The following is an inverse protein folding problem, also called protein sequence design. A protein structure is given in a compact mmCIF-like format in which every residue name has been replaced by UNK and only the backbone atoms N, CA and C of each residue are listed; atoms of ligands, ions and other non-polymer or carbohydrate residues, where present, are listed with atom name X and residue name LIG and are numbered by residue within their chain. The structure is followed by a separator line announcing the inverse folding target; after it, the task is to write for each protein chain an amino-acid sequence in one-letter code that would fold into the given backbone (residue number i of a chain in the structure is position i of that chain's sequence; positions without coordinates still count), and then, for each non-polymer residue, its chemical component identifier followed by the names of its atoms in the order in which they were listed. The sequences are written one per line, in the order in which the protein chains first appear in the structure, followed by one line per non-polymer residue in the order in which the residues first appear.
data_IF_547248338662
#
_entry.id   IF_547248338662
#
_cell.length_a   1.000
_cell.length_b   1.000
_cell.length_c   1.000
_cell.angle_alpha   90.00
_cell.angle_beta   90.00
_cell.angle_gamma   90.00
#
_symmetry.space_group_name_H-M   'P 1'
#
loop_
_entity.id
_entity.type
_entity.pdbx_description
1 polymer ?
#
# COMPACT_ATOMS: atom_id res chain seq x y z
N UNK A 1 17.87 -15.91 77.44
CA UNK A 1 16.83 -15.05 77.18
C UNK A 1 16.89 -14.75 76.00
N UNK A 2 16.82 -14.91 74.76
CA UNK A 2 17.52 -14.26 73.21
C UNK A 2 16.48 -13.64 72.79
N UNK A 3 16.48 -12.97 72.23
CA UNK A 3 15.76 -11.57 71.49
C UNK A 3 15.99 -11.81 70.32
N UNK A 4 15.15 -12.23 69.04
CA UNK A 4 15.03 -11.94 68.04
C UNK A 4 14.37 -10.78 67.20
N UNK A 5 15.00 -9.71 66.92
CA UNK A 5 15.04 -8.91 65.92
C UNK A 5 14.60 -9.20 64.51
N UNK A 6 13.40 -9.22 64.24
CA UNK A 6 13.10 -9.46 63.07
C UNK A 6 12.80 -8.30 61.82
N UNK A 7 13.79 -7.92 61.14
CA UNK A 7 13.58 -6.57 59.58
C UNK A 7 12.57 -6.67 58.88
N UNK A 8 11.45 -6.17 58.86
CA UNK A 8 10.84 -6.75 57.29
C UNK A 8 10.97 -5.40 56.51
N UNK A 9 11.90 -5.83 55.88
CA UNK A 9 12.43 -5.03 54.55
C UNK A 9 10.88 -5.11 52.97
N UNK A 10 10.48 -3.28 53.26
CA UNK A 10 9.12 -3.24 52.28
C UNK A 10 9.89 -3.30 51.34
N UNK A 11 9.80 -3.72 50.10
CA UNK A 11 9.65 -3.32 48.76
C UNK A 11 8.91 -2.48 48.66
N UNK A 12 9.51 -1.41 47.89
CA UNK A 12 8.39 -0.20 47.35
C UNK A 12 8.58 -0.61 45.49
N UNK A 13 7.33 -0.97 45.42
CA UNK A 13 7.39 -1.28 43.83
C UNK A 13 6.87 -0.01 43.32
N UNK A 14 7.81 0.65 42.76
CA UNK A 14 7.78 1.98 42.16
C UNK A 14 6.36 1.39 40.83
N UNK A 15 6.06 2.33 40.34
CA UNK A 15 5.27 1.91 39.14
C UNK A 15 5.76 2.98 38.15
N UNK A 16 6.50 2.73 37.43
CA UNK A 16 6.30 4.21 36.33
C UNK A 16 5.14 4.15 35.34
N UNK A 17 4.57 5.28 35.94
CA UNK A 17 3.34 5.63 35.07
C UNK A 17 3.82 6.43 33.49
N UNK A 18 3.39 5.61 32.95
CA UNK A 18 3.71 5.53 31.02
C UNK A 18 2.66 6.69 30.69
N UNK A 19 3.28 8.10 30.85
CA UNK A 19 2.21 9.19 30.48
C UNK A 19 1.83 8.70 28.97
N UNK A 20 1.11 9.90 28.71
CA UNK A 20 0.11 9.75 26.82
C UNK A 20 1.80 9.88 25.84
N UNK A 21 1.57 8.97 25.27
CA UNK A 21 2.24 9.21 24.21
C UNK A 21 1.42 10.40 23.28
N UNK A 22 2.52 12.06 23.80
CA UNK A 22 1.81 12.80 22.50
C UNK A 22 2.09 12.84 21.89
N UNK A 23 1.52 13.27 20.91
CA UNK A 23 1.33 13.69 18.97
C UNK A 23 2.90 14.40 18.77
N UNK A 24 3.62 13.79 18.24
CA UNK A 24 4.76 14.87 17.95
C UNK A 24 4.22 16.11 17.10
N UNK A 25 4.38 17.16 17.65
CA UNK A 25 4.87 18.58 17.04
C UNK A 25 3.87 18.53 15.22
N UNK A 26 3.36 19.00 15.16
CA UNK A 26 3.31 19.11 13.24
C UNK A 26 3.79 20.53 12.67
N UNK A 27 4.86 19.95 12.61
CA UNK A 27 5.98 21.44 11.63
C UNK A 27 4.97 21.83 11.16
N UNK A 28 5.28 23.39 10.86
CA UNK A 28 4.44 24.11 9.63
C UNK A 28 5.21 23.28 8.16
N UNK A 29 3.48 23.20 7.17
CA UNK A 29 4.10 22.31 6.07
C UNK A 29 5.79 22.62 5.44
N UNK A 30 6.42 22.44 5.05
CA UNK A 30 7.68 22.51 4.25
C UNK A 30 6.79 23.26 2.62
N UNK A 31 7.43 24.43 2.27
CA UNK A 31 6.91 24.73 0.85
C UNK A 31 7.45 23.73 -0.27
N UNK A 32 6.62 23.56 -1.21
CA UNK A 32 6.79 22.70 -2.16
C UNK A 32 6.64 23.42 -3.78
N UNK A 33 7.60 22.76 -4.89
CA UNK A 33 7.22 23.38 -6.02
C UNK A 33 6.49 22.40 -6.52
N UNK A 34 5.13 22.16 -7.26
CA UNK A 34 4.75 21.68 -8.30
C UNK A 34 4.73 21.78 -9.54
N UNK A 35 4.39 21.72 -10.38
CA UNK A 35 4.15 21.01 -11.74
C UNK A 35 3.29 20.21 -12.25
N UNK A 36 2.31 20.38 -13.23
CA UNK A 36 1.63 19.44 -13.68
C UNK A 36 2.48 18.88 -14.92
N UNK A 37 2.97 17.63 -15.09
CA UNK A 37 3.82 17.07 -16.28
C UNK A 37 2.59 16.33 -17.19
N UNK A 38 1.42 16.16 -17.11
CA UNK A 38 0.10 15.37 -17.76
C UNK A 38 -1.24 15.31 -16.90
N UNK A 39 -1.73 15.66 -18.24
CA UNK A 39 -3.24 16.04 -17.85
C UNK A 39 -4.35 15.20 -18.44
N UNK A 40 -5.51 14.81 -17.98
CA UNK A 40 -6.34 14.30 -19.14
C UNK A 40 -6.49 13.09 -18.96
N UNK A 41 -6.08 12.33 -17.73
CA UNK A 41 -6.32 10.83 -17.43
C UNK A 41 -7.44 10.52 -16.56
N UNK A 42 -8.24 9.41 -16.93
CA UNK A 42 -9.22 9.50 -16.45
C UNK A 42 -9.00 8.02 -15.30
N UNK A 43 -9.34 8.82 -14.28
CA UNK A 43 -9.32 7.92 -12.75
C UNK A 43 -7.62 7.28 -12.85
N UNK A 44 -6.94 7.88 -13.03
CA UNK A 44 -5.77 7.24 -12.94
C UNK A 44 -5.16 6.36 -11.64
N UNK A 45 -4.61 5.12 -11.40
CA UNK A 45 -4.77 4.34 -10.49
C UNK A 45 -3.05 4.53 -10.03
N UNK A 46 -2.11 3.54 -11.08
CA UNK A 46 -0.79 3.64 -10.53
C UNK A 46 0.39 4.58 -11.41
N UNK A 47 1.11 4.50 -11.65
CA UNK A 47 2.37 4.64 -12.12
C UNK A 47 3.40 3.86 -11.98
N UNK A 48 4.14 3.33 -13.12
CA UNK A 48 5.66 2.92 -12.89
C UNK A 48 6.61 3.62 -14.16
N UNK A 49 7.66 3.57 -13.29
CA UNK A 49 8.65 5.00 -14.01
C UNK A 49 9.37 3.77 -15.01
N UNK A 50 9.51 3.59 -16.26
CA UNK A 50 10.52 2.87 -17.47
C UNK A 50 12.03 3.37 -17.17
N UNK A 51 13.57 3.11 -17.42
CA UNK A 51 14.67 2.76 -17.40
C UNK A 51 15.19 4.18 -18.21
N UNK A 52 14.27 4.43 -19.11
CA UNK A 52 14.26 6.26 -19.75
C UNK A 52 13.82 7.04 -19.45
N UNK A 53 12.44 7.03 -17.97
CA UNK A 53 12.42 8.12 -17.29
C UNK A 53 10.71 8.20 -17.69
N UNK A 54 10.51 7.60 -19.05
CA UNK A 54 8.99 7.30 -19.42
C UNK A 54 8.38 6.94 -18.36
N UNK A 55 6.97 6.56 -18.05
CA UNK A 55 6.21 5.94 -17.16
C UNK A 55 4.87 5.61 -17.96
N UNK A 56 4.70 3.95 -17.71
CA UNK A 56 3.20 3.39 -17.49
C UNK A 56 2.56 3.97 -16.57
N UNK A 57 1.37 3.91 -16.86
CA UNK A 57 0.05 4.56 -15.94
C UNK A 57 -1.12 3.89 -16.23
N UNK A 58 -1.98 3.32 -15.39
CA UNK A 58 -3.11 2.37 -14.99
C UNK A 58 -4.16 3.77 -14.66
N UNK A 59 -4.91 3.64 -15.86
CA UNK A 59 -6.36 4.44 -15.59
C UNK A 59 -7.35 2.88 -15.11
N UNK A 60 -8.50 3.74 -14.20
CA UNK A 60 -8.81 2.47 -13.66
C UNK A 60 -10.22 1.98 -14.27
N UNK A 61 -10.54 2.76 -15.60
CA UNK A 61 -11.83 2.12 -16.11
C UNK A 61 -11.01 1.17 -17.25
N UNK A 62 -9.71 1.08 -17.49
CA UNK A 62 -9.00 0.03 -18.09
C UNK A 62 -7.74 -0.23 -19.42
N UNK A 63 -7.80 1.01 -18.81
CA UNK A 63 -6.39 1.52 -20.15
C UNK A 63 -5.35 1.96 -19.62
N UNK A 64 -3.76 1.26 -20.12
CA UNK A 64 -2.72 1.57 -19.60
C UNK A 64 -2.41 2.67 -20.71
N UNK A 65 -1.24 4.03 -20.32
CA UNK A 65 -1.08 4.48 -21.08
C UNK A 65 0.50 4.46 -21.03
N UNK A 66 1.51 5.55 -21.72
CA UNK A 66 2.52 5.66 -21.76
C UNK A 66 3.05 7.60 -21.83
N UNK A 67 3.41 7.67 -20.48
CA UNK A 67 3.77 9.22 -20.68
C UNK A 67 5.01 9.48 -21.22
N UNK A 68 5.70 10.02 -21.83
CA UNK A 68 6.79 10.13 -22.47
C UNK A 68 6.80 11.55 -23.25
N UNK A 69 7.66 12.22 -22.56
CA UNK A 69 8.32 13.71 -22.80
C UNK A 69 7.27 14.48 -23.38
N UNK A 70 6.71 14.44 -21.86
CA UNK A 70 4.99 15.45 -21.63
C UNK A 70 4.05 14.70 -22.32
N UNK A 71 3.86 13.73 -23.29
CA UNK A 71 3.14 13.18 -23.83
C UNK A 71 2.41 12.03 -23.23
N UNK A 72 1.23 11.97 -22.89
CA UNK A 72 0.50 10.59 -23.09
C UNK A 72 0.35 9.87 -24.67
N UNK A 73 0.30 8.54 -24.52
CA UNK A 73 0.00 8.05 -25.45
C UNK A 73 -1.26 7.51 -25.54
N UNK A 74 -1.54 7.46 -27.06
CA UNK A 74 -3.24 6.44 -26.57
C UNK A 74 -3.55 5.14 -25.91
N UNK A 75 -4.24 5.04 -25.56
CA UNK A 75 -4.20 3.70 -25.09
C UNK A 75 -3.41 2.33 -25.64
N UNK A 76 -2.74 1.39 -24.23
CA UNK A 76 -2.10 0.70 -24.87
C UNK A 76 -3.20 -0.47 -25.10
N UNK A 77 -2.68 -1.17 -26.26
CA UNK A 77 -3.37 -2.40 -26.53
C UNK A 77 -3.01 -3.89 -25.61
N UNK A 78 -3.81 -5.03 -25.53
CA UNK A 78 -3.09 -5.90 -25.00
C UNK A 78 -3.49 -6.27 -23.64
N UNK A 79 -4.43 -5.78 -22.88
CA UNK A 79 -4.66 -5.84 -21.68
C UNK A 79 -5.89 -7.10 -21.36
N UNK A 80 -5.96 -7.66 -20.36
CA UNK A 80 -6.80 -7.96 -20.08
C UNK A 80 -8.62 -7.02 -19.77
N UNK A 81 -9.99 -8.12 -19.88
CA UNK A 81 -10.59 -7.04 -19.74
C UNK A 81 -11.21 -7.14 -18.05
N UNK A 82 -11.44 -5.89 -17.62
CA UNK A 82 -11.47 -5.57 -16.51
C UNK A 82 -12.28 -5.30 -16.16
N UNK A 83 -13.18 -5.36 -14.39
CA UNK A 83 -14.45 -5.23 -13.93
C UNK A 83 -14.59 -3.94 -13.33
N UNK A 84 -14.48 -3.02 -13.88
CA UNK A 84 -14.00 -1.20 -14.09
C UNK A 84 -15.35 -0.87 -12.63
N UNK A 85 -16.28 -1.75 -12.17
CA UNK A 85 -17.51 -1.53 -11.33
C UNK A 85 -17.17 -1.25 -10.21
N UNK A 86 -17.58 0.30 -9.09
CA UNK A 86 -16.98 0.47 -7.85
C UNK A 86 -15.97 0.84 -7.58
N UNK A 87 -15.60 0.02 -6.34
CA UNK A 87 -13.95 0.41 -6.69
C UNK A 87 -12.71 -0.77 -7.79
N UNK A 88 -13.76 -1.40 -8.38
CA UNK A 88 -12.42 -2.64 -9.17
C UNK A 88 -12.37 -1.51 -10.68
N UNK A 89 -11.22 -1.93 -11.20
CA UNK A 89 -10.94 -1.66 -12.49
C UNK A 89 -9.08 -2.24 -12.51
N UNK A 90 -8.65 -1.36 -13.70
CA UNK A 90 -6.99 -1.69 -14.16
C UNK A 90 -6.64 -0.68 -12.73
N UNK A 91 -5.58 -1.41 -12.01
CA UNK A 91 -5.34 -1.22 -10.46
C UNK A 91 -3.64 -0.87 -10.94
N UNK A 92 -2.68 -1.75 -9.98
CA UNK A 92 -1.67 -1.26 -10.09
C UNK A 92 -0.74 -1.84 -11.14
N UNK A 93 0.41 -1.13 -11.35
CA UNK A 93 1.30 -1.59 -12.20
C UNK A 93 2.69 -1.90 -11.64
N UNK A 94 3.18 -2.92 -12.14
CA UNK A 94 5.33 -3.16 -11.69
C UNK A 94 6.07 -3.48 -12.95
N UNK A 95 7.05 -2.90 -12.83
CA UNK A 95 8.00 -3.37 -13.94
C UNK A 95 8.64 -5.10 -13.60
N UNK A 96 9.25 -5.92 -14.09
CA UNK A 96 9.84 -7.29 -13.97
C UNK A 96 11.06 -6.52 -12.95
N UNK A 97 12.07 -6.84 -11.91
CA UNK A 97 13.20 -6.56 -11.74
C UNK A 97 14.43 -6.76 -12.70
N UNK A 98 13.89 -7.77 -13.65
CA UNK A 98 15.11 -7.70 -15.06
C UNK A 98 14.31 -6.81 -16.37
N UNK A 99 13.67 -6.22 -15.80
CA UNK A 99 12.49 -5.54 -17.40
C UNK A 99 13.26 -4.81 -18.48
N UNK A 100 15.00 -4.67 -17.95
CA UNK A 100 15.62 -3.99 -19.36
C UNK A 100 15.88 -5.20 -19.93
N UNK A 101 16.24 -6.31 -19.71
CA UNK A 101 15.92 -7.83 -20.81
C UNK A 101 14.90 -8.20 -20.95
N UNK A 102 13.90 -8.81 -19.97
CA UNK A 102 12.53 -9.31 -20.17
C UNK A 102 11.14 -8.64 -20.66
N UNK A 103 11.18 -7.29 -20.33
CA UNK A 103 10.68 -6.13 -20.95
C UNK A 103 8.84 -6.41 -20.34
N UNK A 104 9.04 -7.23 -19.05
CA UNK A 104 7.46 -7.96 -18.27
C UNK A 104 7.19 -6.67 -17.35
N UNK A 105 5.57 -6.37 -17.78
CA UNK A 105 5.09 -5.65 -16.74
C UNK A 105 4.16 -6.34 -16.25
N UNK A 106 3.81 -6.46 -14.89
CA UNK A 106 2.95 -6.66 -14.30
C UNK A 106 1.71 -5.78 -14.44
N UNK A 107 0.59 -6.25 -14.34
CA UNK A 107 -0.63 -5.55 -14.00
C UNK A 107 -1.78 -6.51 -12.73
N UNK A 108 -2.34 -5.35 -12.07
CA UNK A 108 -2.93 -5.86 -10.59
C UNK A 108 -4.21 -5.39 -11.00
N UNK A 109 -5.52 -6.31 -10.89
CA UNK A 109 -6.56 -5.66 -11.60
C UNK A 109 -8.00 -6.32 -10.83
N UNK A 110 -8.83 -5.91 -11.50
CA UNK A 110 -10.86 -6.86 -10.75
C UNK A 110 -10.79 -7.53 -11.58
N UNK A 111 -11.36 -8.69 -11.56
CA UNK A 111 -11.35 -9.81 -12.50
C UNK A 111 -12.46 -10.20 -11.97
N UNK A 112 -13.77 -10.02 -12.95
CA UNK A 112 -15.12 -10.72 -13.23
C UNK A 112 -15.15 -12.45 -13.09
N UNK A 113 -16.27 -12.85 -12.54
CA UNK A 113 -16.21 -13.73 -12.91
C UNK A 113 -17.91 -14.58 -11.67
N UNK A 114 -18.60 -15.54 -12.31
CA UNK A 114 -20.05 -15.38 -11.81
C UNK A 114 -20.71 -14.82 -11.33
N UNK A 115 -20.71 -13.68 -11.33
CA UNK A 115 -21.16 -12.35 -10.85
C UNK A 115 -21.04 -11.67 -10.01
N UNK A 116 -19.68 -12.25 -9.67
CA UNK A 116 -18.43 -12.08 -8.73
C UNK A 116 -17.23 -11.05 -9.27
N UNK A 117 -16.61 -10.56 -8.29
CA UNK A 117 -15.24 -10.03 -8.57
C UNK A 117 -13.97 -10.42 -7.48
N UNK A 118 -12.97 -10.39 -7.81
CA UNK A 118 -11.68 -10.31 -7.26
C UNK A 118 -10.43 -9.81 -7.68
N UNK A 119 -9.54 -9.85 -7.45
CA UNK A 119 -7.85 -9.28 -7.38
C UNK A 119 -7.62 -10.14 -8.34
N UNK A 120 -7.05 -9.93 -9.82
CA UNK A 120 -6.41 -11.01 -10.28
C UNK A 120 -4.58 -9.86 -11.15
N UNK A 121 -3.99 -11.20 -11.08
CA UNK A 121 -2.20 -10.41 -11.19
C UNK A 121 -2.33 -11.24 -12.61
N UNK A 122 -1.80 -9.86 -13.74
CA UNK A 122 -1.46 -10.76 -14.98
C UNK A 122 0.40 -10.28 -14.81
N UNK A 123 0.78 -10.88 -16.46
CA UNK A 123 2.08 -9.92 -16.87
C UNK A 123 1.99 -10.45 -18.52
N UNK A 124 2.98 -9.23 -18.84
CA UNK A 124 2.66 -9.11 -20.26
C UNK A 124 4.17 -8.71 -20.64
N UNK A 125 4.74 -8.47 -22.02
CA UNK A 125 5.82 -7.74 -22.51
C UNK A 125 5.65 -6.69 -22.93
N UNK A 126 6.16 -5.93 -23.02
CA UNK A 126 5.58 -4.32 -23.42
C UNK A 126 6.84 -4.46 -24.53
N UNK A 127 6.43 -3.71 -25.76
CA UNK A 127 7.13 -3.71 -27.13
C UNK A 127 8.17 -2.73 -26.59
N UNK A 128 9.52 -2.81 -27.54
CA UNK A 128 10.29 -1.79 -27.93
C UNK A 128 10.56 -0.17 -27.29
N UNK A 129 9.04 0.53 -28.51
CA UNK A 129 8.67 1.51 -28.66
C UNK A 129 7.09 1.67 -27.47
N UNK A 130 6.66 0.73 -26.69
CA UNK A 130 6.19 1.11 -25.29
C UNK A 130 4.40 1.01 -26.03
N UNK A 131 4.37 0.62 -27.31
CA UNK A 131 3.19 1.03 -28.25
C UNK A 131 2.13 -0.75 -27.76
N UNK A 132 2.63 -1.56 -27.23
CA UNK A 132 1.90 -2.59 -27.27
C UNK A 132 2.24 -3.23 -25.91
N UNK A 133 1.41 -4.42 -25.39
CA UNK A 133 1.67 -5.04 -24.47
C UNK A 133 0.66 -6.82 -24.90
N UNK A 134 2.10 -7.53 -25.24
CA UNK A 134 1.70 -8.95 -26.04
C UNK A 134 2.00 -9.81 -24.98
N UNK A 135 1.43 -11.16 -25.39
CA UNK A 135 1.75 -11.99 -24.67
C UNK A 135 0.74 -12.23 -23.42
N UNK A 136 -0.22 -11.35 -22.72
CA UNK A 136 -0.56 -11.22 -21.68
C UNK A 136 -0.81 -12.29 -21.03
N UNK A 137 -0.56 -12.99 -19.94
CA UNK A 137 -0.68 -14.23 -19.56
C UNK A 137 -1.48 -13.67 -17.66
N UNK A 138 -2.64 -14.45 -17.48
CA UNK A 138 -3.09 -14.35 -15.65
C UNK A 138 -2.07 -15.40 -14.87
N UNK A 139 -1.25 -14.50 -13.90
CA UNK A 139 -0.42 -15.89 -13.35
C UNK A 139 -1.03 -15.88 -11.30
N UNK A 140 -1.92 -15.35 -11.12
CA UNK A 140 -3.15 -15.22 -9.66
C UNK A 140 -4.32 -14.21 -9.82
N UNK A 141 -5.07 -15.31 -9.07
CA UNK A 141 -6.59 -15.08 -9.08
C UNK A 141 -7.05 -14.85 -7.37
N UNK A 142 -7.37 -13.75 -7.08
CA UNK A 142 -7.66 -14.23 -5.51
C UNK A 142 -8.77 -15.51 -5.62
N UNK A 143 -9.21 -16.04 -4.84
CA UNK A 143 -10.68 -17.37 -4.75
C UNK A 143 -10.63 -16.82 -2.84
N UNK A 144 -12.01 -17.38 -3.17
CA UNK A 144 -13.31 -17.25 -3.97
C UNK A 144 -13.47 -15.63 -4.55
N UNK A 145 -13.72 -15.98 -5.37
CA UNK A 145 -14.32 -14.33 -5.58
C UNK A 145 -15.76 -13.94 -5.15
N UNK A 146 -15.74 -12.52 -4.57
CA UNK A 146 -16.86 -12.05 -4.12
C UNK A 146 -17.93 -11.15 -4.73
N UNK A 147 -18.80 -10.83 -4.32
CA UNK A 147 -20.21 -10.16 -5.03
C UNK A 147 -20.07 -8.74 -4.49
N UNK A 148 -19.21 -8.13 -3.48
CA UNK A 148 -19.90 -6.54 -3.48
C UNK A 148 -18.75 -5.39 -3.83
N UNK A 149 -17.76 -6.14 -4.79
CA UNK A 149 -17.06 -5.10 -5.67
C UNK A 149 -16.20 -3.97 -4.90
N UNK A 150 -15.42 -4.47 -3.94
CA UNK A 150 -15.24 -3.58 -2.81
C UNK A 150 -13.52 -4.07 -2.01
N UNK A 151 -12.47 -3.24 -1.96
CA UNK A 151 -11.94 -3.83 -0.99
C UNK A 151 -10.70 -4.51 -1.51
N UNK A 152 -9.98 -3.77 -2.84
CA UNK A 152 -9.26 -5.43 -3.74
C UNK A 152 -8.04 -5.31 -3.16
N UNK A 153 -7.34 -4.45 -2.49
CA UNK A 153 -6.08 -3.90 -2.65
C UNK A 153 -4.93 -3.87 -3.60
N UNK A 154 -4.30 -4.63 -4.27
CA UNK A 154 -3.80 -4.91 -5.08
C UNK A 154 -2.65 -4.42 -5.48
N UNK A 155 -2.14 -3.72 -4.31
CA UNK A 155 -0.59 -3.35 -4.94
C UNK A 155 0.51 -4.57 -4.92
N UNK A 156 1.38 -4.34 -5.74
CA UNK A 156 2.41 -5.08 -6.38
C UNK A 156 3.85 -4.61 -5.77
N UNK A 157 4.76 -5.68 -5.57
CA UNK A 157 6.11 -4.95 -4.84
C UNK A 157 6.97 -6.27 -5.18
N UNK A 158 7.79 -6.28 -6.20
CA UNK A 158 9.23 -7.00 -6.01
C UNK A 158 10.17 -6.63 -4.61
N UNK A 159 10.53 -7.98 -4.31
CA UNK A 159 12.37 -7.89 -3.34
C UNK A 159 13.11 -8.16 -4.07
N UNK A 160 14.38 -8.18 -3.29
CA UNK A 160 15.77 -8.28 -4.28
C UNK A 160 16.02 -9.23 -4.77
N UNK A 161 15.16 -10.53 -4.36
CA UNK A 161 15.37 -11.78 -4.63
C UNK A 161 14.25 -12.09 -5.82
N UNK A 162 13.86 -11.38 -6.11
CA UNK A 162 12.28 -10.90 -7.31
C UNK A 162 11.01 -12.28 -7.05
N UNK A 163 10.68 -12.06 -5.87
CA UNK A 163 9.56 -12.61 -5.54
C UNK A 163 8.65 -11.61 -5.79
N UNK A 164 7.60 -11.77 -6.09
CA UNK A 164 6.14 -10.65 -6.13
C UNK A 164 5.59 -11.06 -5.31
N UNK A 165 5.47 -9.91 -3.88
CA UNK A 165 4.71 -9.58 -3.18
C UNK A 165 3.09 -8.66 -4.11
N UNK A 166 2.08 -9.40 -3.24
CA UNK A 166 0.68 -8.84 -3.99
C UNK A 166 -0.30 -8.84 -2.99
N UNK A 167 -0.54 -7.45 -2.66
CA UNK A 167 -1.62 -6.87 -1.24
C UNK A 167 -3.11 -7.48 -1.96
N UNK A 168 -4.06 -8.40 -0.94
CA UNK A 168 -5.28 -8.51 -1.21
C UNK A 168 -6.18 -8.16 -0.15
N UNK A 169 -7.31 -7.40 -0.20
CA UNK A 169 -8.71 -6.31 0.20
C UNK A 169 -9.35 -8.09 0.89
N UNK A 170 -10.22 -7.19 1.61
CA UNK A 170 -11.31 -8.18 2.09
C UNK A 170 -12.79 -8.22 1.26
N UNK A 171 -12.98 -7.61 0.45
CA UNK A 171 -13.78 -7.29 -0.38
C UNK A 171 -15.04 -7.17 0.39
N UNK A 172 -14.99 -6.83 1.35
CA UNK A 172 -15.70 -5.76 2.36
C UNK A 172 -16.38 -7.03 2.63
N UNK A 173 -15.74 -8.07 3.45
CA UNK A 173 -16.49 -9.58 4.11
C UNK A 173 -15.30 -9.40 4.76
N UNK A 174 -15.58 -9.04 5.96
CA UNK A 174 -14.40 -8.90 7.13
C UNK A 174 -13.96 -10.08 7.98
N UNK A 175 -14.99 -11.20 8.25
CA UNK A 175 -14.74 -12.31 8.73
C UNK A 175 -13.73 -13.18 7.67
N UNK A 176 -13.90 -12.87 6.36
CA UNK A 176 -12.69 -13.39 6.01
C UNK A 176 -11.33 -13.24 5.69
N UNK A 177 -10.64 -12.12 6.38
CA UNK A 177 -9.50 -11.23 6.54
C UNK A 177 -8.76 -12.63 7.43
N UNK A 178 -9.65 -13.26 8.17
CA UNK A 178 -9.10 -14.36 9.35
C UNK A 178 -9.48 -15.91 8.99
N UNK A 179 -9.67 -16.01 7.74
CA UNK A 179 -10.23 -17.52 7.58
C UNK A 179 -8.90 -17.68 6.32
N UNK A 180 -8.14 -18.40 6.83
CA UNK A 180 -6.71 -18.99 6.21
C UNK A 180 -6.68 -19.95 4.97
N UNK A 181 -8.18 -20.56 4.87
CA UNK A 181 -8.57 -20.96 3.60
C UNK A 181 -8.60 -20.28 2.33
N UNK A 182 -9.19 -18.63 2.57
CA UNK A 182 -9.21 -17.88 1.77
C UNK A 182 -8.11 -17.00 1.73
N UNK A 183 -8.36 -16.25 0.47
CA UNK A 183 -7.27 -15.35 -0.48
C UNK A 183 -7.57 -13.46 0.09
N UNK A 184 -9.18 -13.49 0.80
CA UNK A 184 -9.08 -12.22 0.97
C UNK A 184 -8.50 -11.63 2.25
N UNK A 185 -7.91 -10.33 2.75
CA UNK A 185 -7.66 -9.49 3.74
C UNK A 185 -6.09 -10.48 3.79
N UNK A 186 -5.23 -10.51 2.96
CA UNK A 186 -4.18 -11.02 2.88
C UNK A 186 -2.68 -10.61 1.95
N UNK A 187 -1.36 -10.43 2.61
CA UNK A 187 -0.94 -9.85 1.38
C UNK A 187 0.14 -11.96 1.29
N UNK A 188 -0.04 -11.63 0.18
CA UNK A 188 0.65 -13.42 -0.96
C UNK A 188 2.06 -13.11 -1.22
N UNK A 189 2.93 -14.19 -1.35
CA UNK A 189 4.20 -13.92 -1.83
C UNK A 189 4.61 -15.13 -2.72
N UNK A 190 4.60 -14.72 -3.94
CA UNK A 190 4.89 -15.90 -5.12
C UNK A 190 5.99 -15.51 -6.19
N UNK A 191 6.55 -16.27 -6.50
CA UNK A 191 7.72 -16.57 -7.64
C UNK A 191 6.91 -15.68 -9.13
N UNK A 192 7.73 -14.79 -10.06
CA UNK A 192 7.39 -13.85 -10.81
C UNK A 192 6.79 -14.66 -11.79
N UNK A 193 6.48 -16.35 -11.83
CA UNK A 193 5.90 -16.46 -12.64
C UNK A 193 4.43 -17.20 -12.62
N UNK A 194 4.06 -16.87 -10.70
CA UNK A 194 3.14 -17.15 -10.19
C UNK A 194 3.13 -18.07 -9.13
N UNK A 195 4.10 -19.28 -9.35
CA UNK A 195 4.20 -20.06 -8.71
C UNK A 195 4.68 -19.79 -7.38
N UNK A 196 4.03 -20.90 -6.20
CA UNK A 196 4.05 -20.27 -4.45
C UNK A 196 5.65 -20.93 -4.44
N UNK A 197 6.44 -19.93 -3.59
CA UNK A 197 7.67 -20.64 -2.66
C UNK A 197 7.65 -21.48 -1.84
N UNK A 198 8.00 -22.57 -1.90
CA UNK A 198 8.02 -23.87 -0.79
C UNK A 198 8.26 -23.07 0.60
N UNK A 199 9.29 -21.96 0.95
CA UNK A 199 9.61 -21.64 2.01
C UNK A 199 8.06 -20.56 2.43
N UNK A 200 7.50 -20.03 1.95
CA UNK A 200 6.42 -19.36 2.83
C UNK A 200 5.87 -20.29 4.01
N UNK A 201 5.47 -19.17 4.80
CA UNK A 201 5.11 -19.50 6.20
C UNK A 201 4.13 -20.87 6.41
N UNK A 202 3.03 -20.93 5.28
CA UNK A 202 2.22 -21.88 5.62
C UNK A 202 2.22 -22.80 4.57
N UNK A 203 3.35 -23.05 3.91
CA UNK A 203 3.69 -23.93 2.68
C UNK A 203 3.81 -25.45 3.36
N UNK A 204 2.92 -26.48 2.94
CA UNK A 204 2.33 -27.91 3.38
C UNK A 204 1.20 -27.84 4.32
N UNK A 205 0.88 -26.78 4.92
CA UNK A 205 -0.71 -27.53 5.45
C UNK A 205 -1.72 -27.27 4.71
N UNK A 206 -2.45 -28.32 4.35
CA UNK A 206 -3.54 -28.55 3.42
C UNK A 206 -4.76 -27.43 3.50
N UNK A 207 -4.71 -26.69 5.07
CA UNK A 207 -5.69 -26.52 5.31
C UNK A 207 -5.83 -24.77 5.03
N UNK A 208 -4.64 -24.25 4.66
CA UNK A 208 -4.06 -22.96 4.52
C UNK A 208 -3.70 -22.87 3.00
N UNK A 209 -4.16 -21.77 2.73
CA UNK A 209 -3.71 -21.23 1.27
C UNK A 209 -2.01 -21.35 1.68
N UNK A 210 -1.49 -21.64 0.72
CA UNK A 210 0.10 -21.17 0.62
C UNK A 210 0.63 -20.51 0.17
N UNK A 211 0.12 -19.48 -0.69
CA UNK A 211 0.10 -18.46 -1.37
C UNK A 211 0.72 -16.81 0.01
N UNK A 212 -0.52 -17.45 0.80
CA UNK A 212 -0.26 -16.10 2.18
C UNK A 212 1.02 -16.24 2.68
N UNK A 213 1.44 -14.48 3.03
CA UNK A 213 2.61 -14.26 3.37
C UNK A 213 2.18 -13.69 5.15
N UNK A 214 0.91 -12.56 5.19
CA UNK A 214 0.92 -12.52 6.48
C UNK A 214 -0.97 -12.26 5.79
N UNK A 215 -2.30 -12.00 6.90
CA UNK A 215 -3.14 -12.37 7.04
C UNK A 215 -3.80 -11.33 8.25
N UNK A 216 -5.08 -10.84 8.10
CA UNK A 216 -5.82 -10.35 9.12
C UNK A 216 -5.50 -8.68 8.85
N UNK A 217 -5.82 -8.27 6.98
CA UNK A 217 -5.49 -6.74 6.84
C UNK A 217 -7.09 -6.52 6.15
N UNK A 218 -7.27 -5.35 6.13
CA UNK A 218 -9.14 -4.96 5.59
C UNK A 218 -8.66 -4.71 4.22
N UNK A 219 -7.96 -3.16 3.75
CA UNK A 219 -8.04 -3.06 2.37
C UNK A 219 -6.62 -2.17 2.28
N UNK A 220 -5.53 -3.16 2.34
CA UNK A 220 -4.24 -3.02 1.70
C UNK A 220 -3.61 -2.05 0.38
N UNK A 221 -3.60 -0.50 0.45
CA UNK A 221 -3.43 0.46 -0.47
C UNK A 221 -1.76 1.43 -0.66
N UNK A 222 -0.98 0.76 0.07
CA UNK A 222 0.25 0.74 0.21
C UNK A 222 1.24 -0.77 0.19
N UNK A 223 2.33 -0.81 -0.79
CA UNK A 223 3.27 -1.69 -0.39
C UNK A 223 4.44 -1.67 -0.87
N UNK A 224 5.63 -1.16 -0.28
CA UNK A 224 6.66 -1.08 -0.29
C UNK A 224 7.98 -1.81 0.40
N UNK A 225 9.12 -1.68 -0.35
CA UNK A 225 10.21 -2.32 0.53
C UNK A 225 10.66 -0.79 1.04
N UNK A 226 11.67 -1.08 2.60
CA UNK A 226 11.87 0.07 2.95
C UNK A 226 13.52 0.04 2.77
N UNK A 227 13.97 1.36 1.79
CA UNK A 227 15.50 0.87 0.77
C UNK A 227 16.59 0.51 2.08
N UNK A 228 16.21 1.17 3.37
CA UNK A 228 17.44 1.07 4.63
C UNK A 228 17.02 -0.31 5.24
N UNK A 229 16.18 -0.98 6.12
CA UNK A 229 15.98 -1.99 6.66
C UNK A 229 15.81 -3.04 5.32
N UNK A 230 15.34 -3.02 4.74
CA UNK A 230 14.70 -3.86 3.68
C UNK A 230 13.55 -4.88 3.98
N UNK A 231 13.04 -4.34 5.13
CA UNK A 231 11.77 -4.62 5.14
C UNK A 231 10.40 -4.43 4.18
N UNK A 232 9.33 -4.96 4.07
CA UNK A 232 7.77 -5.07 3.75
C UNK A 232 7.36 -4.32 4.50
N UNK A 233 6.97 -2.97 4.07
CA UNK A 233 5.95 -1.88 4.41
C UNK A 233 4.81 -2.18 3.91
N UNK A 234 3.51 -1.69 4.63
CA UNK A 234 2.50 -1.73 3.98
C UNK A 234 1.11 -0.91 4.44
N UNK A 235 0.48 -0.01 4.38
CA UNK A 235 -0.68 0.74 4.95
C UNK A 235 -1.75 0.23 3.96
N UNK A 236 -3.05 0.32 5.31
CA UNK A 236 -4.42 -0.12 4.90
C UNK A 236 -5.37 0.97 5.48
N UNK A 237 -6.27 1.16 4.66
CA UNK A 237 -7.69 1.78 4.84
C UNK A 237 -8.27 0.98 6.36
N UNK A 238 -8.89 1.99 7.17
CA UNK A 238 -9.03 1.28 8.59
C UNK A 238 -10.48 1.67 8.39
N UNK A 239 -11.75 1.70 8.91
CA UNK A 239 -13.45 1.55 8.52
C UNK A 239 -13.38 3.01 8.53
N UNK A 240 -14.48 4.16 9.42
CA UNK A 240 -14.15 5.21 10.20
C UNK A 240 -13.12 5.32 11.19
N UNK A 241 -12.16 6.23 10.59
CA UNK A 241 -10.66 6.13 10.92
C UNK A 241 -9.75 4.87 11.00
N UNK A 242 -8.72 4.66 11.88
CA UNK A 242 -7.88 3.30 11.89
C UNK A 242 -7.07 3.04 10.90
N UNK A 243 -6.61 3.84 10.06
CA UNK A 243 -5.99 3.94 8.82
C UNK A 243 -4.59 3.64 9.47
N UNK A 244 -3.82 2.59 8.78
CA UNK A 244 -2.26 2.60 9.75
C UNK A 244 -1.26 2.28 8.50
N UNK A 245 0.08 2.23 9.31
CA UNK A 245 1.12 2.02 8.44
C UNK A 245 1.96 0.20 9.34
N UNK A 246 1.99 -0.49 8.57
CA UNK A 246 2.34 -1.84 8.93
C UNK A 246 4.04 -2.29 8.53
N UNK A 247 4.55 -2.57 9.63
CA UNK A 247 5.72 -3.58 9.13
C UNK A 247 5.30 -4.97 8.85
N UNK A 248 5.74 -5.35 7.82
CA UNK A 248 4.84 -7.03 7.82
C UNK A 248 5.83 -7.89 7.81
N UNK A 249 5.30 -8.78 8.98
CA UNK A 249 6.36 -9.81 9.10
C UNK A 249 5.97 -11.63 8.69
N UNK A 250 6.94 -12.44 8.44
CA UNK A 250 5.89 -13.45 7.71
C UNK A 250 5.28 -14.61 9.05
N UNK A 251 4.20 -14.75 8.63
CA UNK A 251 3.05 -16.14 8.60
C UNK A 251 2.05 -14.81 10.28
N UNK A 252 2.06 -13.69 10.13
CA UNK A 252 2.04 -12.35 11.20
C UNK A 252 0.08 -12.46 11.07
N UNK A 253 -0.93 -12.32 12.05
CA UNK A 253 -1.90 -11.69 11.81
C UNK A 253 -1.82 -10.12 12.22
N UNK A 254 -2.48 -9.27 11.26
CA UNK A 254 -2.64 -8.03 11.63
C UNK A 254 -3.93 -7.70 12.54
N UNK A 255 -4.76 -8.42 12.49
CA UNK A 255 -5.84 -8.29 13.48
C UNK A 255 -7.41 -7.82 12.74
N UNK A 256 -7.35 -7.34 11.78
CA UNK A 256 -8.63 -6.91 11.12
C UNK A 256 -9.52 -8.49 10.86
N UNK A 257 -10.53 -8.79 10.98
CA UNK A 257 -11.50 -7.64 12.18
C UNK A 257 -11.53 -7.55 13.55
N UNK A 258 -10.80 -8.22 14.20
CA UNK A 258 -10.60 -8.83 15.61
C UNK A 258 -10.07 -7.53 16.55
N UNK A 259 -9.73 -6.60 15.90
CA UNK A 259 -8.84 -5.83 16.53
C UNK A 259 -8.67 -4.52 15.44
N UNK A 260 -8.96 -3.34 15.88
CA UNK A 260 -8.63 -2.26 15.17
C UNK A 260 -9.40 -0.56 15.79
N UNK A 261 -8.29 0.41 15.20
CA UNK A 261 -8.74 1.79 15.93
C UNK A 261 -9.74 2.29 15.69
N UNK A 262 -10.76 1.67 14.42
CA UNK A 262 -11.87 2.30 13.73
C UNK A 262 -12.88 1.67 14.28
N UNK A 263 -13.98 2.93 13.43
CA UNK A 263 -15.59 2.00 13.77
C UNK A 263 -16.34 1.82 13.09
N UNK A 264 -17.19 1.39 12.86
CA UNK A 264 -18.55 1.69 11.82
C UNK A 264 -18.61 3.01 11.01
N UNK A 265 -18.97 2.96 10.39
CA UNK A 265 -19.92 4.28 9.43
C UNK A 265 -20.51 4.93 10.27
N UNK A 266 -21.84 3.94 10.25
CA UNK A 266 -22.51 3.78 11.33
C UNK A 266 -22.40 4.50 12.85
N UNK A 267 -20.86 4.27 13.33
CA UNK A 267 -21.16 5.43 14.26
C UNK A 267 -20.87 4.61 15.58
N UNK A 268 -21.11 2.85 14.99
CA UNK A 268 -21.09 1.86 16.24
C UNK A 268 -19.97 1.31 16.24
N UNK A 269 -19.58 0.01 17.17
CA UNK A 269 -18.47 -0.31 17.09
C UNK A 269 -18.53 -1.71 15.83
N UNK A 270 -17.44 -2.05 15.67
CA UNK A 270 -16.79 -3.29 14.93
C UNK A 270 -17.25 -4.47 15.32
N UNK A 271 -18.65 -4.84 14.85
CA UNK A 271 -18.82 -6.11 15.76
C UNK A 271 -17.88 -7.54 16.43
N UNK A 272 -17.29 -7.39 15.47
CA UNK A 272 -16.12 -8.93 15.65
C UNK A 272 -14.95 -8.31 16.59
N UNK A 273 -14.55 -6.95 16.65
CA UNK A 273 -14.09 -6.23 16.95
C UNK A 273 -13.66 -6.33 18.75
N UNK A 274 -12.76 -6.79 19.65
CA UNK A 274 -12.51 -7.45 20.80
C UNK A 274 -12.02 -5.97 21.66
N UNK A 275 -11.09 -5.01 20.80
CA UNK A 275 -10.22 -4.16 21.49
C UNK A 275 -9.53 -3.06 20.16
N UNK A 276 -8.41 -2.43 20.19
CA UNK A 276 -7.79 -2.32 19.48
C UNK A 276 -6.17 -2.95 19.29
N UNK A 277 -6.16 -4.31 19.91
CA UNK A 277 -5.00 -5.12 20.19
C UNK A 277 -5.55 -6.66 19.83
N UNK A 278 -4.77 -7.13 19.13
CA UNK A 278 -5.12 -8.82 19.01
C UNK A 278 -4.10 -9.69 19.78
N UNK A 279 -4.28 -10.09 20.73
CA UNK A 279 -2.84 -10.97 21.21
C UNK A 279 -2.57 -12.36 20.75
N UNK A 280 -1.04 -11.74 20.38
CA UNK A 280 -0.62 -12.31 19.60
C UNK A 280 -0.16 -12.23 17.71
N UNK A 281 -1.14 -11.01 17.87
CA UNK A 281 -1.27 -9.97 16.93
C UNK A 281 -0.34 -9.44 16.80
N UNK A 282 0.16 -8.51 15.40
CA UNK A 282 1.04 -7.49 14.90
C UNK A 282 0.37 -6.40 15.42
N UNK A 283 0.59 -5.49 15.91
CA UNK A 283 0.58 -4.06 16.01
C UNK A 283 1.01 -3.11 15.30
N UNK A 284 0.47 -2.11 14.85
CA UNK A 284 0.43 -1.24 13.46
C UNK A 284 2.05 -0.18 14.39
N UNK A 285 2.42 -0.04 12.81
CA UNK A 285 3.61 1.31 13.37
C UNK A 285 3.25 2.65 13.55
N UNK A 286 2.33 2.46 13.36
CA UNK A 286 1.25 4.14 13.10
C UNK A 286 0.28 3.95 12.38
N UNK A 287 -1.02 4.96 13.35
CA UNK A 287 -2.14 4.85 12.67
C UNK A 287 -2.91 6.16 13.23
N UNK A 288 -3.75 6.37 12.31
CA UNK A 288 -4.73 8.12 12.39
C UNK A 288 -5.98 7.44 13.18
N UNK A 289 -6.23 8.37 13.70
CA UNK A 289 -7.80 8.61 14.71
C UNK A 289 -8.51 8.61 13.55
N UNK A 290 -8.64 9.81 12.55
CA UNK A 290 -9.30 10.61 11.64
C UNK A 290 -8.46 9.71 10.18
N UNK A 291 -9.28 8.63 9.71
CA UNK A 291 -9.31 8.38 8.37
C UNK A 291 -8.76 9.37 7.29
N UNK A 292 -7.11 9.28 6.67
CA UNK A 292 -6.90 10.28 5.75
C UNK A 292 -6.92 9.96 4.56
N UNK A 293 -7.20 8.25 4.16
CA UNK A 293 -8.08 7.53 3.17
C UNK A 293 -6.45 7.04 2.81
N UNK A 294 -5.66 6.05 2.98
CA UNK A 294 -4.53 6.01 2.59
C UNK A 294 -4.48 5.80 1.35
N UNK A 295 -3.44 5.70 0.21
CA UNK A 295 -3.11 5.09 -1.36
C UNK A 295 -1.78 5.05 -1.18
N UNK A 296 -1.22 5.25 -2.47
CA UNK A 296 0.02 4.86 -3.28
C UNK A 296 0.85 5.26 -1.93
N UNK A 297 2.08 4.78 -2.40
CA UNK A 297 3.03 5.51 -1.16
C UNK A 297 4.42 4.57 -1.88
N UNK A 298 5.70 5.30 -1.36
CA UNK A 298 6.95 5.82 -1.73
C UNK A 298 7.75 5.81 -0.64
N UNK A 299 9.03 5.36 -0.65
CA UNK A 299 10.03 5.95 0.49
C UNK A 299 11.16 6.46 -0.78
N UNK A 300 11.49 7.61 -0.23
CA UNK A 300 12.49 8.63 -0.06
C UNK A 300 13.87 8.41 -0.04
N UNK A 301 15.00 7.82 -0.74
CA UNK A 301 15.99 7.33 -0.73
C UNK A 301 17.12 8.45 -1.63
N UNK A 302 16.39 8.81 -2.42
CA UNK A 302 17.22 9.99 -3.83
C UNK A 302 18.10 10.72 -2.92
N UNK A 303 18.95 11.21 -4.00
CA UNK A 303 19.93 12.22 -3.32
C UNK A 303 19.64 13.53 -4.27
N UNK A 304 18.45 13.98 -4.37
CA UNK A 304 18.26 15.20 -5.43
C UNK A 304 17.83 16.08 -4.25
N UNK A 305 17.13 15.85 -3.34
CA UNK A 305 16.54 16.15 -2.18
C UNK A 305 17.11 15.60 -1.05
N UNK A 306 17.66 16.34 -0.22
CA UNK A 306 18.37 15.59 0.99
C UNK A 306 18.22 16.14 2.33
N UNK A 307 17.08 17.09 2.44
CA UNK A 307 15.95 17.30 3.20
C UNK A 307 14.76 16.30 3.38
N UNK A 308 14.09 15.65 2.05
CA UNK A 308 13.07 14.13 1.95
C UNK A 308 13.89 12.87 2.59
N UNK A 309 15.42 12.83 2.80
CA UNK A 309 15.99 11.50 2.91
C UNK A 309 14.87 10.84 4.29
N UNK A 310 15.21 9.70 4.49
CA UNK A 310 14.58 9.28 5.60
C UNK A 310 12.72 9.61 6.14
N UNK A 311 12.22 9.77 4.41
CA UNK A 311 10.58 9.62 4.60
C UNK A 311 9.86 8.91 3.91
N UNK A 312 9.01 8.48 4.20
CA UNK A 312 7.80 8.27 3.37
C UNK A 312 6.67 8.62 2.93
N UNK A 313 6.56 8.80 1.41
CA UNK A 313 5.19 9.53 1.63
C UNK A 313 4.21 8.85 0.94
N UNK A 314 3.24 9.19 1.39
CA UNK A 314 1.68 8.62 1.50
C UNK A 314 0.53 9.53 0.52
N UNK A 315 0.25 9.06 -0.19
CA UNK A 315 -1.38 9.97 -1.01
C UNK A 315 -2.17 9.57 0.21
N UNK A 316 -3.45 10.69 0.05
CA UNK A 316 -3.97 10.48 0.53
C UNK A 316 -5.61 11.27 0.03
N UNK A 317 -6.63 10.37 0.35
CA UNK A 317 -7.74 10.15 -0.67
C UNK A 317 -8.98 11.35 -0.18
N UNK A 318 -9.28 11.39 1.16
CA UNK A 318 -10.30 12.07 1.64
C UNK A 318 -9.39 13.50 2.18
N UNK A 319 -7.79 13.32 2.78
CA UNK A 319 -7.64 14.51 2.93
C UNK A 319 -7.07 15.34 1.49
N UNK A 320 -7.15 14.61 0.98
CA UNK A 320 -6.70 15.40 -0.47
C UNK A 320 -5.05 15.65 -0.34
N UNK A 321 -4.53 15.30 0.29
CA UNK A 321 -3.41 15.72 0.82
C UNK A 321 -2.15 14.35 0.53
N UNK A 322 -0.87 14.89 0.05
CA UNK A 322 0.16 14.10 0.13
C UNK A 322 1.39 14.25 1.42
N UNK A 323 0.72 12.74 2.30
CA UNK A 323 1.33 13.21 3.50
C UNK A 323 2.93 12.67 3.36
N UNK A 324 3.61 13.16 4.39
CA UNK A 324 4.96 13.04 4.34
C UNK A 324 5.45 12.69 5.67
N UNK A 325 6.09 10.88 5.86
CA UNK A 325 6.68 10.70 7.34
C UNK A 325 7.53 10.87 7.73
N UNK A 326 8.45 11.83 8.13
CA UNK A 326 10.21 11.15 8.81
C UNK A 326 10.04 10.19 9.38
N UNK A 327 11.41 9.72 9.01
CA UNK A 327 11.62 7.98 9.49
C UNK A 327 12.60 8.15 10.30
N UNK A 328 13.11 7.78 12.04
CA UNK A 328 14.23 7.42 12.30
C UNK A 328 14.28 5.94 12.67
N UNK A 329 14.72 5.51 11.91
CA UNK A 329 14.71 3.67 11.72
C UNK A 329 13.58 3.19 11.03
N UNK A 330 12.76 2.47 12.27
CA UNK A 330 11.44 2.00 11.98
C UNK A 330 10.29 2.77 12.58
N UNK A 331 10.94 3.77 13.02
CA UNK A 331 9.51 4.91 13.99
C UNK A 331 9.43 5.94 12.83
N UNK A 332 8.17 6.32 13.31
CA UNK A 332 7.55 7.50 12.81
C UNK A 332 7.82 8.28 13.66
N UNK A 333 9.28 9.77 13.55
CA UNK A 333 9.26 11.19 14.18
C UNK A 333 8.67 12.31 13.85
N UNK A 334 7.94 12.30 12.60
CA UNK A 334 7.26 13.84 12.43
C UNK A 334 5.90 13.36 11.20
N UNK A 335 4.90 14.14 11.05
CA UNK A 335 4.28 13.96 9.92
C UNK A 335 3.65 15.49 9.62
N UNK A 336 3.94 15.66 7.82
CA UNK A 336 3.46 16.76 7.55
C UNK A 336 2.56 16.55 6.44
N UNK A 337 1.52 17.41 5.91
CA UNK A 337 0.77 17.40 4.84
C UNK A 337 0.56 18.62 3.79
N UNK A 338 1.27 17.85 2.67
CA UNK A 338 1.64 18.51 1.64
C UNK A 338 0.93 19.01 0.73
N UNK A 339 0.58 19.97 -0.56
CA UNK A 339 -0.39 19.44 -1.63
C UNK A 339 -1.98 19.90 -0.85
N UNK A 340 -2.13 20.35 -0.23
CA UNK A 340 -3.61 20.78 0.85
C UNK A 340 -4.23 21.92 0.30
N UNK A 341 -3.46 22.54 -0.45
CA UNK A 341 -4.11 24.06 -1.03
C UNK A 341 -4.51 23.62 -2.28
N UNK A 342 -4.25 22.34 -3.05
CA UNK A 342 -4.70 21.89 -4.04
C UNK A 342 -6.11 21.20 -3.97
N UNK A 343 -6.98 20.84 -3.22
CA UNK A 343 -8.05 20.58 -3.07
C UNK A 343 -8.42 18.71 -3.62
N UNK A 344 -6.78 18.10 -4.03
CA UNK A 344 -7.06 17.41 -4.92
C UNK A 344 -6.45 15.98 -4.06
N UNK A 345 -7.38 14.52 -4.41
CA UNK A 345 -7.47 13.21 -3.92
C UNK A 345 -5.97 13.04 -4.94
N UNK A 346 -4.88 12.23 -3.54
CA UNK A 346 -3.64 11.71 -4.31
C UNK A 346 -4.44 10.18 -4.27
N UNK A 347 -3.87 9.74 -5.28
CA UNK A 347 -3.88 8.62 -5.48
C UNK A 347 -2.73 7.59 -5.92
N UNK A 348 -1.95 7.86 -6.15
CA UNK A 348 -0.10 7.04 -6.30
C UNK A 348 0.65 7.88 -6.07
N UNK A 349 1.64 8.26 -5.60
CA UNK A 349 3.27 8.69 -5.17
C UNK A 349 4.47 7.32 -5.34
N UNK A 350 5.21 8.12 -6.42
CA UNK A 350 6.31 7.14 -6.50
C UNK A 350 7.24 8.45 -6.81
N UNK A 351 9.04 8.19 -6.78
CA UNK A 351 9.53 8.92 -6.56
C UNK A 351 10.16 8.94 -8.28
N UNK A 352 11.02 9.49 -8.54
CA UNK A 352 11.29 9.54 -10.57
C UNK A 352 12.43 9.49 -10.18
N UNK A 353 12.98 9.41 -11.45
CA UNK A 353 14.74 8.88 -11.59
C UNK A 353 15.24 10.03 -11.57
N UNK A 354 14.50 11.34 -11.92
CA UNK A 354 15.09 12.82 -11.27
C UNK A 354 15.40 13.16 -9.97
N UNK A 355 14.50 12.28 -9.60
CA UNK A 355 14.60 12.09 -7.29
C UNK A 355 13.86 12.95 -7.28
N UNK A 356 12.59 13.58 -8.50
CA UNK A 356 11.28 14.79 -7.88
C UNK A 356 10.38 13.35 -7.39
N UNK A 357 9.54 13.75 -6.36
CA UNK A 357 8.27 12.96 -5.87
C UNK A 357 7.18 13.32 -7.10
N UNK A 358 6.31 11.92 -7.82
CA UNK A 358 5.21 12.23 -8.62
C UNK A 358 3.67 11.45 -8.21
N UNK A 359 2.83 12.10 -8.25
CA UNK A 359 1.59 12.48 -7.50
C UNK A 359 0.75 11.74 -8.84
N UNK A 360 -0.14 11.22 -8.53
CA UNK A 360 -1.60 10.80 -9.40
C UNK A 360 -2.64 11.49 -9.06
N UNK A 361 -3.46 12.49 -9.14
CA UNK A 361 -4.49 12.85 -8.73
C UNK A 361 -5.90 11.50 -8.70
N UNK A 362 -6.64 11.80 -8.28
CA UNK A 362 -7.75 10.85 -8.25
C UNK A 362 -9.24 11.70 -8.87
N UNK A 363 -9.11 11.57 -9.88
CA UNK A 363 -10.65 12.24 -10.20
C UNK A 363 -10.59 12.01 -12.27
N UNK A 364 -11.70 12.21 -12.63
CA UNK A 364 -12.61 12.08 -13.88
C UNK A 364 -11.49 12.31 -15.10
N UNK A 365 -10.86 13.74 -14.78
CA UNK A 365 -9.97 14.73 -15.09
C UNK A 365 -8.52 14.33 -14.42
N UNK A 366 -7.54 13.07 -14.28
CA UNK A 366 -6.79 13.14 -13.43
C UNK A 366 -5.75 14.01 -14.24
N UNK A 367 -4.59 13.88 -12.54
CA UNK A 367 -3.24 14.22 -13.46
C UNK A 367 -2.29 13.91 -12.75
N UNK A 368 -0.96 13.77 -13.51
CA UNK A 368 0.27 13.78 -13.11
C UNK A 368 1.08 14.83 -12.97
N UNK A 369 1.39 14.90 -11.42
CA UNK A 369 1.98 15.83 -10.79
C UNK A 369 3.70 15.79 -10.11
N UNK A 370 4.37 16.56 -10.68
CA UNK A 370 5.89 16.39 -10.40
C UNK A 370 6.10 17.38 -9.04
N UNK A 371 6.83 16.82 -7.97
CA UNK A 371 6.76 17.51 -7.00
C UNK A 371 8.34 17.42 -6.38
N UNK A 372 8.33 18.91 -6.23
CA UNK A 372 9.95 18.96 -5.62
C UNK A 372 9.76 19.79 -4.33
N UNK A 373 10.88 19.84 -3.32
CA UNK A 373 11.14 21.13 -2.13
C UNK A 373 10.99 22.69 -2.66
N UNK A 374 10.15 23.68 -2.09
CA UNK A 374 10.35 24.75 -2.38
C UNK A 374 11.53 25.19 -1.82
N UNK A 375 11.98 26.12 -2.58
CA UNK A 375 13.43 27.33 -2.19
C UNK A 375 13.18 27.60 -0.55
N UNK A 376 14.20 26.85 0.27
CA UNK A 376 14.59 27.53 1.76
C UNK A 376 14.11 29.03 1.90
N UNK A 377 13.36 29.71 2.60
CA UNK A 377 13.28 31.24 2.15
C UNK A 377 13.88 31.75 3.68
#
# INVERSE_FOLDING_TARGET
MLCHWSRRIALAIGFLSLGPVQAAPRPAPAAVQVSEVASGLSHPWALAFLPDGSALITERPGSLRLWRGGRLSPPIPGLPKVYAESQGGLLDVALSPGFAQDRLVYLAYAEAGDGKSGTAVGRGRLSEDGTTLADFTVIFRQVPKLSRGQHYGARLAFDRQGYLFVSLGENNDRPTAQDLDKLQGKIVRLRADGTVPGDNPFHGDKRVRPEIWSYGHRNPQGLAFNPWSGALWEHEHGPRGGDEVNIIQRGANYGWPLATHGINYSGLKIPEAKGTKLAGGAEPLYWWEKSPAVSGMAFYDAQAYPQWKHSLFIGALADQALIRLTLEGDKVAAEERLLKDRGARIRDVRVGPDGAVYVLTDAPQGALLRVTPGEAK
#
